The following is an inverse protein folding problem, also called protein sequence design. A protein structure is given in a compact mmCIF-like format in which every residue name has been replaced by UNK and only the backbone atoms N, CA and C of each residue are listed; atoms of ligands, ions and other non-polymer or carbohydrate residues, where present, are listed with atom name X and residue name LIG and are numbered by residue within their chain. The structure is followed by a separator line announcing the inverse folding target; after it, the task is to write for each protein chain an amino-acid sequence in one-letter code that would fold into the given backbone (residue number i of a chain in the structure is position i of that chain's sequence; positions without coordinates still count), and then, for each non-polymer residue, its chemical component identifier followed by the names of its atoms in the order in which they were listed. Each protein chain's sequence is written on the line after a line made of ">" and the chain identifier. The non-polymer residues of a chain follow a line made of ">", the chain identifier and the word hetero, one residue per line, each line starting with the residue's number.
data_IF_049825896895
#
_entry.id   IF_049825896895
#
_cell.length_a   1.000
_cell.length_b   1.000
_cell.length_c   1.000
_cell.angle_alpha   90.00
_cell.angle_beta   90.00
_cell.angle_gamma   90.00
#
_symmetry.space_group_name_H-M   'P 1'
#
loop_
_entity.id
_entity.type
_entity.pdbx_description
1 polymer ?
#
# COMPACT_ATOMS: atom_id res chain seq x y z
N UNK A 1 8.48 -55.66 1.47
CA UNK A 1 9.25 -54.56 1.20
C UNK A 1 9.06 -53.65 2.67
N UNK A 2 10.25 -52.95 2.86
CA UNK A 2 10.19 -52.29 3.93
C UNK A 2 9.49 -50.96 3.73
N UNK A 3 9.12 -50.71 4.43
CA UNK A 3 8.02 -49.43 4.32
C UNK A 3 8.81 -48.57 5.30
N UNK A 4 9.55 -47.38 4.22
CA UNK A 4 10.30 -46.39 5.22
C UNK A 4 9.29 -45.06 5.53
N UNK A 5 8.73 -44.76 6.84
CA UNK A 5 8.83 -43.27 7.44
C UNK A 5 9.03 -42.08 7.63
N UNK A 6 8.83 -41.43 7.21
CA UNK A 6 9.78 -40.11 7.35
C UNK A 6 8.36 -38.78 8.46
N UNK A 7 9.33 -38.20 9.29
CA UNK A 7 9.15 -36.88 9.96
C UNK A 7 9.54 -36.10 8.58
N UNK A 8 7.95 -35.43 7.87
CA UNK A 8 8.61 -33.97 7.02
C UNK A 8 7.81 -33.31 7.53
N UNK A 9 8.59 -31.45 7.00
CA UNK A 9 8.27 -30.90 7.99
C UNK A 9 8.05 -29.65 6.12
N UNK A 10 6.67 -29.04 5.78
CA UNK A 10 6.55 -28.16 5.47
C UNK A 10 7.16 -27.08 5.18
N UNK A 11 7.72 -25.88 4.59
CA UNK A 11 8.51 -25.09 4.96
C UNK A 11 7.30 -23.76 5.94
N UNK A 12 6.02 -23.66 5.54
CA UNK A 12 5.14 -22.99 6.01
C UNK A 12 4.32 -23.29 7.09
N UNK A 13 4.49 -25.05 7.26
CA UNK A 13 3.67 -25.62 8.19
C UNK A 13 4.53 -25.76 9.47
N UNK A 14 3.22 -25.02 11.03
CA UNK A 14 3.82 -25.11 12.19
C UNK A 14 5.01 -26.24 12.50
N UNK A 15 4.50 -27.16 12.24
CA UNK A 15 4.60 -28.68 12.80
C UNK A 15 4.76 -29.84 11.78
N UNK A 16 6.13 -30.98 12.03
CA UNK A 16 6.50 -31.62 11.66
C UNK A 16 5.08 -33.09 11.54
N UNK A 17 4.86 -33.78 10.27
CA UNK A 17 4.34 -35.00 10.61
C UNK A 17 4.60 -35.94 9.73
N UNK A 18 4.16 -37.14 10.04
CA UNK A 18 4.60 -38.57 9.41
C UNK A 18 3.98 -38.88 8.19
N UNK A 19 5.18 -38.68 7.21
CA UNK A 19 4.73 -39.10 5.93
C UNK A 19 5.13 -41.07 5.35
N UNK A 20 4.43 -41.82 5.50
CA UNK A 20 4.57 -42.83 4.94
C UNK A 20 4.10 -42.79 3.31
N UNK A 21 5.53 -42.67 2.02
CA UNK A 21 5.57 -42.91 1.15
C UNK A 21 5.09 -44.05 0.02
N UNK A 22 3.90 -44.45 -0.61
CA UNK A 22 3.03 -45.59 -1.09
C UNK A 22 3.95 -45.93 -2.14
N UNK A 23 4.57 -46.87 -2.48
CA UNK A 23 5.10 -47.59 -3.80
C UNK A 23 6.11 -46.92 -3.92
N UNK A 24 7.33 -46.36 -3.49
CA UNK A 24 8.63 -46.08 -3.32
C UNK A 24 9.59 -47.65 -3.16
N UNK A 25 10.56 -48.19 -3.64
CA UNK A 25 11.28 -48.82 -3.23
C UNK A 25 11.96 -48.62 -2.20
N UNK A 26 13.11 -49.79 -1.67
CA UNK A 26 14.30 -50.06 -0.76
C UNK A 26 15.34 -48.88 -1.15
N UNK A 27 15.59 -48.43 -1.96
CA UNK A 27 16.56 -47.57 -2.91
C UNK A 27 16.02 -46.23 -3.38
N UNK A 28 15.10 -46.07 -3.01
CA UNK A 28 14.41 -44.77 -3.59
C UNK A 28 15.27 -43.73 -2.97
N UNK A 29 15.05 -42.60 -3.93
CA UNK A 29 16.04 -41.42 -3.28
C UNK A 29 14.99 -40.62 -3.85
N UNK A 30 15.91 -38.83 -3.12
CA UNK A 30 14.63 -37.82 -2.81
C UNK A 30 14.15 -37.52 -3.84
N UNK A 31 15.18 -37.35 -5.07
CA UNK A 31 14.24 -37.46 -6.37
C UNK A 31 13.00 -38.23 -7.04
N UNK A 32 13.05 -39.27 -6.73
CA UNK A 32 12.14 -40.53 -6.50
C UNK A 32 10.92 -39.80 -5.39
N UNK A 33 11.28 -39.55 -4.18
CA UNK A 33 10.35 -39.23 -3.21
C UNK A 33 10.01 -37.43 -3.79
N UNK A 34 10.55 -36.17 -4.00
CA UNK A 34 10.08 -35.21 -4.65
C UNK A 34 8.65 -35.81 -6.02
N UNK A 35 9.43 -36.50 -6.72
CA UNK A 35 8.15 -36.87 -7.84
C UNK A 35 7.18 -37.74 -7.14
N UNK A 36 6.53 -38.21 -6.10
CA UNK A 36 5.48 -38.72 -5.57
C UNK A 36 5.07 -37.70 -4.59
N UNK A 37 5.62 -36.93 -4.09
CA UNK A 37 5.00 -35.77 -2.92
C UNK A 37 4.23 -34.51 -4.07
N UNK A 38 4.79 -33.88 -5.18
CA UNK A 38 3.78 -33.50 -5.95
C UNK A 38 2.85 -34.14 -6.70
N UNK A 39 2.47 -35.36 -6.43
CA UNK A 39 1.71 -36.33 -6.97
C UNK A 39 0.34 -36.24 -5.62
N UNK A 40 0.73 -36.60 -4.46
CA UNK A 40 0.33 -37.05 -3.43
C UNK A 40 -0.22 -36.17 -2.48
N UNK A 41 0.64 -34.55 -2.68
CA UNK A 41 0.19 -33.49 -1.83
C UNK A 41 -0.36 -32.56 -2.46
N UNK A 42 -1.75 -31.97 -2.20
CA UNK A 42 -2.33 -31.07 -3.26
C UNK A 42 -1.39 -29.20 -3.34
N UNK A 43 -1.54 -29.58 -2.38
CA UNK A 43 -0.48 -28.07 -2.58
C UNK A 43 0.73 -28.10 -3.38
N UNK A 44 1.28 -29.36 -3.68
CA UNK A 44 2.53 -29.24 -4.36
C UNK A 44 2.03 -29.90 -6.23
N UNK A 45 0.49 -29.74 -6.69
CA UNK A 45 0.04 -30.42 -7.60
C UNK A 45 0.61 -29.68 -8.90
N UNK A 46 1.09 -28.46 -8.61
CA UNK A 46 1.79 -27.34 -9.60
C UNK A 46 2.97 -27.34 -9.99
N UNK A 47 3.93 -27.97 -8.95
CA UNK A 47 5.33 -28.19 -9.02
C UNK A 47 6.14 -29.27 -9.84
N UNK A 48 6.97 -29.18 -10.13
CA UNK A 48 7.99 -30.34 -10.43
C UNK A 48 8.65 -30.77 -9.61
N UNK A 49 9.37 -32.02 -9.10
CA UNK A 49 10.05 -32.56 -8.06
C UNK A 49 11.50 -31.85 -8.21
N UNK A 50 12.08 -31.12 -9.25
CA UNK A 50 13.27 -30.29 -9.55
C UNK A 50 13.11 -28.76 -8.53
N UNK A 51 11.61 -28.53 -8.61
CA UNK A 51 11.49 -27.54 -7.79
C UNK A 51 11.37 -27.28 -6.38
N UNK A 52 11.67 -28.98 -5.50
CA UNK A 52 11.73 -29.02 -4.11
C UNK A 52 13.22 -29.39 -3.57
N UNK A 53 13.39 -28.77 -2.67
CA UNK A 53 14.43 -28.93 -2.38
C UNK A 53 14.69 -29.53 -0.49
N UNK A 54 15.35 -30.18 -0.03
CA UNK A 54 15.18 -31.03 0.93
C UNK A 54 16.47 -30.85 2.64
N UNK A 55 15.78 -30.59 3.19
CA UNK A 55 17.00 -30.30 4.37
C UNK A 55 16.35 -31.22 5.75
N UNK A 56 17.46 -31.35 6.41
CA UNK A 56 17.65 -31.66 8.00
C UNK A 56 17.89 -30.76 8.38
N UNK A 57 16.61 -30.77 9.87
CA UNK A 57 16.18 -29.70 10.61
C UNK A 57 17.38 -29.42 11.92
N UNK A 58 17.77 -27.91 10.81
CA UNK A 58 19.02 -27.54 11.46
C UNK A 58 20.31 -26.93 10.44
N UNK A 59 20.14 -27.83 9.24
CA UNK A 59 21.18 -27.68 8.33
C UNK A 59 21.07 -26.69 7.33
N UNK A 60 21.94 -26.11 6.77
CA UNK A 60 21.35 -24.95 5.50
C UNK A 60 21.90 -25.20 4.45
N UNK A 61 22.16 -26.68 4.03
CA UNK A 61 22.86 -26.96 2.77
C UNK A 61 21.87 -28.45 2.08
N UNK A 62 21.24 -28.03 1.31
CA UNK A 62 20.31 -29.24 1.00
C UNK A 62 20.65 -30.24 0.69
N UNK A 63 20.13 -31.45 0.78
CA UNK A 63 20.60 -32.72 0.76
C UNK A 63 20.99 -32.90 -0.80
N UNK A 64 21.61 -33.62 -0.92
CA UNK A 64 21.65 -34.08 -3.01
C UNK A 64 20.30 -35.27 -3.10
N UNK A 65 20.00 -34.80 -4.19
CA UNK A 65 18.87 -35.65 -5.21
C UNK A 65 18.73 -36.90 -4.75
N UNK A 66 20.36 -37.65 -5.06
CA UNK A 66 20.36 -38.60 -5.19
C UNK A 66 20.50 -39.55 -3.47
N UNK A 67 20.04 -38.75 -2.68
CA UNK A 67 20.21 -39.32 -0.84
C UNK A 67 19.32 -40.34 -0.77
N UNK A 68 19.42 -41.55 -0.69
CA UNK A 68 18.50 -42.91 -0.35
C UNK A 68 18.07 -42.11 0.96
N UNK A 69 16.59 -42.58 0.67
CA UNK A 69 16.03 -42.26 2.39
C UNK A 69 16.08 -42.50 3.18
N UNK A 70 17.10 -43.75 2.80
CA UNK A 70 17.16 -44.23 4.46
C UNK A 70 18.85 -44.11 5.25
N UNK A 71 19.25 -43.04 3.99
CA UNK A 71 20.64 -42.11 4.46
C UNK A 71 19.86 -41.43 4.76
N UNK A 72 18.51 -40.72 5.20
CA UNK A 72 18.19 -39.30 5.68
C UNK A 72 18.96 -39.74 7.01
N UNK A 73 19.72 -38.59 7.42
CA UNK A 73 19.81 -38.90 9.25
C UNK A 73 19.04 -38.22 10.21
N UNK A 74 19.31 -38.94 11.56
CA UNK A 74 18.19 -38.51 12.24
C UNK A 74 16.84 -37.99 12.20
N UNK A 75 16.30 -38.31 10.87
CA UNK A 75 15.22 -38.21 10.85
C UNK A 75 14.18 -38.42 12.15
N UNK A 76 13.64 -37.44 12.82
CA UNK A 76 12.55 -37.40 13.94
C UNK A 76 11.81 -36.25 14.00
N UNK A 77 10.50 -36.19 14.88
CA UNK A 77 9.65 -35.02 14.83
C UNK A 77 10.15 -33.80 15.51
N UNK A 78 11.53 -34.12 16.48
CA UNK A 78 12.61 -32.75 17.06
C UNK A 78 13.53 -32.21 15.57
N UNK A 79 13.85 -33.71 14.70
CA UNK A 79 14.47 -33.34 13.40
C UNK A 79 13.89 -33.82 12.46
N UNK A 80 12.66 -33.11 11.53
CA UNK A 80 12.37 -33.34 10.54
C UNK A 80 12.89 -33.36 8.99
N UNK A 81 12.48 -34.09 8.07
CA UNK A 81 13.18 -33.83 7.36
C UNK A 81 11.83 -32.04 6.16
N UNK A 82 13.04 -31.29 6.23
CA UNK A 82 12.02 -30.06 6.12
C UNK A 82 12.20 -30.14 4.03
N UNK A 83 11.07 -29.78 3.68
CA UNK A 83 10.69 -29.80 2.59
C UNK A 83 10.64 -27.91 2.11
N UNK A 84 11.03 -27.40 1.16
CA UNK A 84 11.07 -25.79 0.00
C UNK A 84 10.69 -26.38 -0.84
N UNK A 85 9.77 -25.20 -1.28
CA UNK A 85 8.98 -25.01 -2.58
C UNK A 85 8.81 -24.04 -2.62
N UNK A 86 8.44 -23.27 -3.84
CA UNK A 86 9.46 -22.05 -4.43
C UNK A 86 8.55 -20.83 -3.52
N UNK A 87 9.45 -20.22 -2.50
CA UNK A 87 9.66 -18.79 -2.41
C UNK A 87 10.90 -19.01 -1.50
N UNK A 88 11.93 -19.02 -1.29
CA UNK A 88 13.13 -18.07 -0.52
C UNK A 88 14.51 -18.67 -1.47
N UNK A 89 15.26 -17.67 -1.69
CA UNK A 89 16.38 -17.64 -2.68
C UNK A 89 17.87 -17.69 -1.23
N UNK A 90 17.07 -18.37 -0.21
CA UNK A 90 17.91 -17.89 1.34
C UNK A 90 17.51 -19.69 2.28
N UNK A 91 18.67 -20.21 2.07
CA UNK A 91 18.43 -21.64 3.21
C UNK A 91 18.46 -21.03 4.51
N UNK A 92 17.94 -21.54 5.53
CA UNK A 92 17.21 -21.32 7.10
C UNK A 92 16.36 -21.66 7.97
N UNK A 93 16.09 -23.21 8.89
CA UNK A 93 15.25 -23.13 9.61
C UNK A 93 15.19 -22.59 10.65
N UNK A 94 13.73 -22.30 11.02
CA UNK A 94 13.51 -22.21 12.36
C UNK A 94 14.17 -20.44 12.96
N UNK A 95 13.93 -20.22 13.04
CA UNK A 95 12.45 -18.74 13.98
C UNK A 95 11.94 -18.20 13.64
N UNK A 96 10.85 -17.90 12.79
CA UNK A 96 9.79 -17.34 12.89
C UNK A 96 9.47 -16.29 11.66
N UNK A 97 8.96 -16.50 10.82
CA UNK A 97 8.77 -15.73 9.35
C UNK A 97 7.84 -14.63 10.30
N UNK A 98 7.03 -15.12 11.20
CA UNK A 98 5.89 -14.39 11.62
C UNK A 98 5.83 -13.28 12.12
N UNK A 99 7.04 -12.52 12.62
CA UNK A 99 7.60 -11.27 12.86
C UNK A 99 7.87 -10.62 11.88
N UNK A 100 8.41 -11.00 10.77
CA UNK A 100 8.74 -10.46 9.56
C UNK A 100 7.38 -10.13 8.64
N UNK A 101 6.18 -11.28 8.66
CA UNK A 101 5.28 -10.93 8.09
C UNK A 101 4.28 -10.13 8.81
N UNK A 102 4.49 -10.32 10.67
CA UNK A 102 3.48 -9.37 11.35
C UNK A 102 4.82 -7.73 11.23
N UNK A 103 4.97 -7.74 10.75
CA UNK A 103 5.46 -6.14 10.47
C UNK A 103 5.43 -5.87 9.15
N UNK A 104 5.76 -6.26 8.12
CA UNK A 104 5.35 -6.55 6.81
C UNK A 104 3.80 -6.35 6.25
N UNK A 105 3.30 -7.12 7.34
CA UNK A 105 1.65 -6.89 6.69
C UNK A 105 0.99 -5.23 7.63
N UNK A 106 1.19 -5.08 8.74
CA UNK A 106 0.50 -4.00 9.15
C UNK A 106 1.08 -2.55 8.44
N UNK A 107 2.35 -2.56 7.84
CA UNK A 107 3.63 -2.01 7.08
C UNK A 107 2.81 -2.21 5.23
N UNK A 108 2.41 -3.48 5.06
CA UNK A 108 2.05 -3.38 3.79
C UNK A 108 0.65 -2.80 4.00
N UNK A 109 -0.36 -2.66 5.16
CA UNK A 109 -1.69 -2.46 4.76
C UNK A 109 -1.46 -0.83 4.78
N UNK A 110 -0.43 0.22 6.18
CA UNK A 110 -0.34 1.35 5.97
C UNK A 110 0.14 1.77 4.41
N UNK A 111 1.13 0.93 3.75
CA UNK A 111 1.60 1.41 2.50
C UNK A 111 0.55 1.06 1.43
N UNK A 112 -0.18 0.28 0.88
CA UNK A 112 -1.19 0.06 0.51
C UNK A 112 -2.32 1.50 0.45
N UNK A 113 -2.12 2.41 1.71
CA UNK A 113 -2.92 3.36 1.51
C UNK A 113 -1.73 4.56 1.57
N UNK A 114 -0.45 4.05 1.04
CA UNK A 114 0.63 5.06 0.88
C UNK A 114 0.65 5.25 -0.80
N UNK A 115 0.48 3.95 -1.47
CA UNK A 115 0.56 3.73 -3.20
C UNK A 115 -0.95 3.97 -3.30
N UNK A 116 -1.91 4.08 -2.74
CA UNK A 116 -2.70 4.85 -3.04
C UNK A 116 -3.17 6.75 -3.17
N UNK A 117 -2.13 7.07 -2.86
CA UNK A 117 -1.56 8.31 -3.17
C UNK A 117 -0.84 8.59 -3.93
N UNK A 118 -0.19 7.46 -4.73
CA UNK A 118 0.72 8.05 -5.83
C UNK A 118 0.61 7.09 -7.01
N UNK A 119 0.44 7.65 -8.14
CA UNK A 119 0.79 6.69 -8.93
C UNK A 119 1.74 6.42 -9.83
N UNK A 120 3.00 6.27 -8.80
CA UNK A 120 4.38 5.76 -8.96
C UNK A 120 4.87 4.50 -8.61
N UNK A 121 4.81 3.77 -9.14
CA UNK A 121 5.77 2.98 -8.41
C UNK A 121 6.89 2.95 -7.67
N UNK A 122 7.07 3.25 -6.19
CA UNK A 122 8.20 3.30 -6.01
C UNK A 122 7.99 2.06 -5.10
N UNK A 123 9.48 1.69 -5.21
CA UNK A 123 10.15 0.70 -4.22
C UNK A 123 10.76 0.89 -3.11
N UNK A 124 10.27 0.21 -1.59
CA UNK A 124 9.99 0.12 -0.27
C UNK A 124 11.50 -0.93 0.30
N UNK A 125 12.21 -0.03 1.42
CA UNK A 125 12.82 -0.95 2.13
C UNK A 125 12.47 -0.48 3.77
N UNK A 126 12.88 -1.41 4.48
CA UNK A 126 12.85 -0.96 5.87
C UNK A 126 14.50 -1.10 6.43
N UNK A 127 14.58 0.06 6.95
CA UNK A 127 15.85 0.41 8.09
C UNK A 127 15.84 0.65 8.92
N UNK A 128 16.64 0.02 9.72
CA UNK A 128 17.39 0.24 11.15
C UNK A 128 18.48 0.99 11.41
N UNK A 129 18.12 2.03 12.23
CA UNK A 129 19.37 2.89 12.46
C UNK A 129 20.05 3.82 11.31
N UNK A 130 19.50 3.42 10.14
CA UNK A 130 20.33 4.21 8.63
C UNK A 130 20.72 2.93 8.07
N UNK A 131 20.99 2.16 7.98
CA UNK A 131 21.13 0.76 7.31
C UNK A 131 20.03 0.03 6.65
N UNK A 132 20.12 -0.49 5.89
CA UNK A 132 19.07 -1.23 5.58
C UNK A 132 18.80 -3.15 5.43
N UNK A 133 17.47 -3.26 5.86
CA UNK A 133 16.89 -4.55 6.51
C UNK A 133 16.80 -5.18 5.37
N UNK A 134 17.69 -5.88 4.98
CA UNK A 134 17.77 -6.61 3.59
C UNK A 134 16.90 -8.29 3.88
N UNK A 135 16.79 -8.40 4.96
CA UNK A 135 15.61 -9.53 5.15
C UNK A 135 15.34 -9.77 6.26
N UNK A 136 14.42 -10.95 6.53
CA UNK A 136 13.83 -11.52 7.94
C UNK A 136 14.94 -11.65 8.95
N UNK A 137 16.24 -12.15 8.79
CA UNK A 137 17.44 -12.60 10.21
C UNK A 137 18.21 -11.23 10.54
N UNK A 138 18.27 -10.39 9.75
CA UNK A 138 18.74 -9.43 10.20
C UNK A 138 17.90 -8.17 10.97
N UNK A 139 16.16 -8.12 10.86
CA UNK A 139 15.16 -7.88 11.46
C UNK A 139 15.25 -8.42 13.08
N UNK A 140 15.21 -9.79 12.93
CA UNK A 140 15.19 -10.85 14.23
C UNK A 140 16.80 -10.46 14.96
N UNK A 141 17.62 -10.05 14.50
CA UNK A 141 18.76 -9.72 14.99
C UNK A 141 18.42 -8.78 16.23
N UNK A 142 18.28 -7.63 15.01
CA UNK A 142 17.39 -6.14 15.71
C UNK A 142 16.73 -6.11 16.64
N UNK A 143 15.42 -7.11 16.48
CA UNK A 143 14.86 -7.35 17.70
C UNK A 143 15.77 -8.43 19.29
N UNK A 144 16.23 -8.74 18.62
CA UNK A 144 16.94 -9.71 19.65
C UNK A 144 18.47 -8.97 20.25
N UNK A 145 18.76 -7.72 19.84
CA UNK A 145 19.45 -6.94 20.55
C UNK A 145 18.83 -5.67 21.32
N UNK A 146 17.61 -5.55 20.83
CA UNK A 146 16.87 -4.88 21.83
C UNK A 146 16.45 -4.94 22.99
N UNK A 147 16.92 -4.44 24.02
CA UNK A 147 16.54 -4.67 25.60
C UNK A 147 15.14 -4.84 25.67
N UNK A 148 14.22 -5.77 26.59
CA UNK A 148 13.23 -5.90 26.28
C UNK A 148 13.06 -4.38 28.00
N UNK A 149 11.52 -4.06 27.43
CA UNK A 149 10.71 -3.18 28.52
C UNK A 149 9.85 -4.04 29.12
N UNK A 150 9.89 -4.44 30.26
CA UNK A 150 9.08 -5.53 30.15
C UNK A 150 8.79 -6.80 30.25
N UNK A 151 7.52 -7.01 29.10
CA UNK A 151 7.35 -8.38 28.36
C UNK A 151 7.30 -8.41 27.17
N UNK A 152 7.90 -6.98 26.52
CA UNK A 152 7.97 -6.60 24.94
C UNK A 152 9.02 -5.81 24.80
N UNK A 153 9.63 -6.45 23.55
CA UNK A 153 10.56 -5.58 22.82
C UNK A 153 10.15 -4.25 21.98
N UNK A 154 10.64 -3.11 21.45
CA UNK A 154 10.21 -2.05 21.35
C UNK A 154 10.96 -1.60 20.24
N UNK A 155 11.35 -1.73 18.98
CA UNK A 155 12.30 -1.23 18.45
C UNK A 155 11.21 -0.13 16.94
N UNK A 156 12.28 0.60 16.88
CA UNK A 156 11.83 1.70 15.90
C UNK A 156 12.21 1.57 14.60
N UNK A 157 11.49 1.45 13.52
CA UNK A 157 11.82 0.72 12.22
C UNK A 157 11.65 2.31 10.86
N UNK A 158 12.72 2.50 10.31
CA UNK A 158 12.35 3.73 9.23
C UNK A 158 11.56 2.94 7.88
N UNK A 159 11.07 3.78 7.32
CA UNK A 159 10.98 3.31 5.66
C UNK A 159 11.37 4.25 4.87
N UNK A 160 12.30 3.50 4.09
CA UNK A 160 12.83 4.22 2.92
C UNK A 160 12.55 3.64 1.36
N UNK A 161 12.38 5.08 0.61
CA UNK A 161 11.75 4.85 -0.67
C UNK A 161 13.20 5.01 -1.44
N UNK A 162 13.23 3.77 -2.55
CA UNK A 162 14.33 3.78 -3.77
C UNK A 162 14.23 5.26 -4.49
N UNK A 163 15.10 5.59 -4.68
CA UNK A 163 15.51 6.86 -5.49
C UNK A 163 15.16 7.96 -4.46
N UNK A 164 15.05 7.92 -3.38
CA UNK A 164 14.18 9.40 -2.61
C UNK A 164 15.24 9.25 -0.92
N UNK A 165 15.91 10.31 -0.99
CA UNK A 165 16.45 10.89 0.45
C UNK A 165 15.13 10.34 1.56
N UNK A 166 16.04 10.43 2.96
CA UNK A 166 15.63 9.86 4.17
C UNK A 166 14.57 11.42 4.42
N UNK A 167 13.65 11.28 4.95
CA UNK A 167 12.52 12.38 5.55
C UNK A 167 13.00 13.45 5.75
N UNK A 168 14.29 13.22 7.17
CA UNK A 168 14.71 14.24 7.63
C UNK A 168 15.76 14.79 6.68
N UNK A 169 15.99 14.29 5.55
CA UNK A 169 17.55 15.02 4.19
C UNK A 169 16.65 16.40 3.28
N UNK A 170 15.03 16.12 3.18
CA UNK A 170 14.86 16.97 2.30
C UNK A 170 14.82 18.48 2.46
N UNK A 171 15.47 19.12 1.81
CA UNK A 171 15.11 20.64 2.29
C UNK A 171 13.84 21.58 1.48
N UNK A 172 12.86 21.95 2.44
CA UNK A 172 12.12 22.94 1.87
C UNK A 172 11.99 23.17 0.33
N UNK A 173 12.92 23.11 -0.49
CA UNK A 173 13.21 23.75 -1.87
C UNK A 173 12.88 22.27 -2.66
N UNK A 174 13.37 21.37 -1.90
CA UNK A 174 13.21 19.83 -2.98
C UNK A 174 11.78 19.40 -2.58
N UNK A 175 11.18 19.36 -1.51
CA UNK A 175 9.76 19.41 -0.90
C UNK A 175 8.79 20.25 -1.85
N UNK A 176 9.09 21.54 -1.83
CA UNK A 176 8.09 22.16 -2.40
C UNK A 176 8.25 22.24 -4.30
N UNK A 177 9.48 21.78 -4.67
CA UNK A 177 9.29 21.22 -6.30
C UNK A 177 8.35 19.73 -6.51
N UNK A 178 8.62 18.92 -5.02
CA UNK A 178 8.01 17.63 -5.31
C UNK A 178 6.31 17.56 -5.56
N UNK A 179 5.92 18.52 -4.58
CA UNK A 179 4.70 18.39 -4.64
C UNK A 179 3.94 19.49 -4.60
N UNK A 180 4.46 21.03 -5.22
CA UNK A 180 3.85 21.83 -5.10
C UNK A 180 4.67 22.83 -6.87
N UNK A 181 5.25 21.80 -7.35
CA UNK A 181 6.20 22.45 -8.81
C UNK A 181 6.73 23.50 -8.71
N UNK A 182 6.99 24.29 -7.50
CA UNK A 182 7.68 25.43 -7.54
C UNK A 182 8.58 25.40 -6.42
N UNK A 183 9.76 26.38 -6.04
CA UNK A 183 10.73 26.12 -5.53
C UNK A 183 11.08 26.98 -4.21
N UNK A 184 10.76 26.72 -2.65
CA UNK A 184 10.50 27.45 -2.07
C UNK A 184 11.75 27.35 -1.16
N UNK A 185 12.81 27.84 -1.30
CA UNK A 185 13.98 28.42 -0.56
C UNK A 185 13.89 28.33 1.15
N UNK A 186 12.33 29.46 2.09
CA UNK A 186 12.14 29.16 3.05
C UNK A 186 10.17 29.48 2.66
N UNK A 187 9.55 29.61 4.17
CA UNK A 187 8.11 29.22 3.80
C UNK A 187 7.60 30.66 3.45
N UNK A 188 8.18 31.98 3.53
CA UNK A 188 7.81 32.98 3.21
C UNK A 188 8.05 32.72 1.58
N UNK A 189 8.60 32.53 0.95
CA UNK A 189 8.33 32.83 -0.11
C UNK A 189 6.73 31.71 -0.84
N UNK A 190 6.29 30.62 -0.04
CA UNK A 190 5.52 30.56 -0.07
C UNK A 190 4.37 31.42 -0.54
N UNK A 191 3.27 30.66 -1.35
CA UNK A 191 1.89 32.39 -2.23
C UNK A 191 1.67 32.12 -0.56
N UNK A 192 1.56 33.15 0.00
CA UNK A 192 0.47 34.41 0.92
C UNK A 192 -0.32 34.83 0.57
N UNK A 193 -1.78 33.73 0.74
CA UNK A 193 -3.08 34.31 0.19
C UNK A 193 -3.75 34.92 1.35
N UNK A 194 -3.93 36.27 0.80
CA UNK A 194 -4.17 37.09 2.06
C UNK A 194 -6.04 37.06 1.29
N UNK A 195 -6.71 36.73 2.54
CA UNK A 195 -8.29 36.65 3.01
C UNK A 195 -9.03 38.02 2.11
N UNK A 196 -8.28 38.81 3.11
CA UNK A 196 -8.56 40.50 2.64
C UNK A 196 -8.33 40.96 1.49
N UNK A 197 -7.28 40.55 0.93
CA UNK A 197 -7.11 40.84 -0.83
C UNK A 197 -8.06 40.28 -1.63
N UNK A 198 -8.80 39.64 -1.31
CA UNK A 198 -10.21 39.01 -2.32
C UNK A 198 -10.77 40.18 -2.26
N UNK A 199 -11.33 39.89 -3.45
CA UNK A 199 -11.81 41.47 -3.79
C UNK A 199 -13.09 41.10 -2.86
N UNK A 200 -13.96 42.91 -2.31
CA UNK A 200 -14.69 42.86 -1.87
C UNK A 200 -16.20 42.77 -2.13
N UNK A 201 -17.01 42.16 -2.17
CA UNK A 201 -18.42 41.54 -2.63
C UNK A 201 -18.87 42.88 -3.10
N UNK A 202 -18.67 43.34 -4.44
CA UNK A 202 -19.57 44.57 -4.91
C UNK A 202 -21.02 44.26 -5.41
N UNK A 203 -21.98 44.90 -5.33
CA UNK A 203 -23.20 44.89 -5.69
C UNK A 203 -23.30 43.95 -7.34
N UNK A 204 -22.44 44.30 -7.94
CA UNK A 204 -22.30 43.70 -9.44
C UNK A 204 -21.86 42.05 -9.77
N UNK A 205 -20.96 41.77 -8.42
CA UNK A 205 -21.00 40.32 -7.85
C UNK A 205 -22.33 39.55 -7.42
N UNK A 206 -23.76 40.14 -7.23
CA UNK A 206 -24.69 38.99 -6.94
C UNK A 206 -25.05 38.06 -8.06
N UNK A 207 -25.73 37.55 -8.22
CA UNK A 207 -26.23 36.61 -8.94
C UNK A 207 -27.04 37.22 -10.13
N UNK A 208 -27.53 37.41 -11.15
CA UNK A 208 -28.64 38.00 -12.37
C UNK A 208 -29.73 36.96 -11.62
N UNK A 209 -31.41 38.04 -11.52
CA UNK A 209 -32.15 37.13 -11.85
C UNK A 209 -32.19 36.03 -12.66
N UNK A 210 -31.43 35.92 -13.98
CA UNK A 210 -31.53 34.80 -15.09
C UNK A 210 -31.02 33.93 -14.52
N UNK A 211 -29.44 34.15 -13.78
CA UNK A 211 -28.82 32.79 -12.95
C UNK A 211 -29.28 32.41 -11.99
N UNK A 212 -30.06 33.47 -10.86
CA UNK A 212 -31.52 32.47 -9.92
C UNK A 212 -32.11 32.01 -10.36
N UNK A 213 -32.67 32.30 -12.20
CA UNK A 213 -33.80 31.06 -12.38
C UNK A 213 -33.59 29.77 -13.06
N UNK A 214 -32.19 30.30 -13.53
CA UNK A 214 -31.27 28.65 -14.07
C UNK A 214 -31.17 27.95 -13.03
N UNK A 215 -30.70 28.75 -11.71
CA UNK A 215 -30.04 27.69 -10.50
C UNK A 215 -31.25 27.01 -10.02
N UNK A 216 -32.80 27.91 -9.83
CA UNK A 216 -34.50 27.44 -9.21
C UNK A 216 -34.54 26.21 -9.90
N UNK A 217 -34.74 26.30 -11.02
CA UNK A 217 -35.36 25.75 -12.78
C UNK A 217 -34.37 24.58 -12.81
N UNK A 218 -33.59 24.31 -12.72
CA UNK A 218 -32.48 23.18 -12.54
C UNK A 218 -32.53 22.59 -11.23
N UNK A 219 -33.15 22.91 -10.46
CA UNK A 219 -33.07 22.36 -9.24
C UNK A 219 -34.48 21.88 -8.51
N UNK A 220 -35.75 22.50 -9.17
CA UNK A 220 -36.75 21.52 -9.32
C UNK A 220 -36.93 20.49 -10.56
N UNK A 221 -35.86 20.93 -11.51
CA UNK A 221 -36.40 19.38 -12.65
C UNK A 221 -35.62 18.20 -11.81
N UNK A 222 -34.52 18.60 -10.89
CA UNK A 222 -33.97 17.34 -10.64
C UNK A 222 -35.21 16.82 -9.82
N UNK A 223 -35.37 17.63 -8.71
CA UNK A 223 -36.30 17.73 -7.73
C UNK A 223 -37.53 16.70 -8.01
N UNK A 224 -38.02 17.03 -9.40
CA UNK A 224 -38.82 16.29 -10.30
C UNK A 224 -38.63 15.02 -10.70
N UNK A 225 -37.75 15.06 -11.18
CA UNK A 225 -37.14 13.49 -11.77
C UNK A 225 -36.68 12.51 -10.54
N UNK A 226 -36.54 12.95 -9.14
CA UNK A 226 -36.27 11.93 -7.73
C UNK A 226 -37.08 11.90 -7.30
N UNK A 227 -38.62 12.66 -7.46
CA UNK A 227 -39.96 12.81 -6.71
C UNK A 227 -39.67 13.38 -4.91
N UNK A 228 -38.44 14.18 -5.20
CA UNK A 228 -37.90 14.86 -4.23
C UNK A 228 -37.39 14.06 -3.12
N UNK A 229 -37.15 12.59 -3.48
CA UNK A 229 -36.20 11.48 -2.12
C UNK A 229 -34.64 11.88 -2.58
N UNK A 230 -33.70 11.70 -1.82
CA UNK A 230 -32.40 11.88 -1.64
C UNK A 230 -31.81 10.45 -0.94
N UNK A 231 -32.01 9.61 -1.62
CA UNK A 231 -31.84 8.36 -0.84
C UNK A 231 -30.69 7.80 -0.54
N UNK A 232 -29.44 8.43 -1.50
CA UNK A 232 -28.36 7.90 -1.47
C UNK A 232 -26.83 9.36 -2.11
N UNK A 233 -25.90 9.04 -1.87
CA UNK A 233 -24.99 9.98 -2.03
C UNK A 233 -24.89 10.85 -3.67
N UNK A 234 -24.92 9.48 -4.78
CA UNK A 234 -24.99 9.72 -5.87
C UNK A 234 -25.96 11.02 -6.48
N UNK A 235 -27.36 10.67 -5.17
CA UNK A 235 -28.52 11.59 -6.04
C UNK A 235 -27.69 12.88 -5.32
N UNK A 236 -27.27 12.90 -4.02
CA UNK A 236 -27.41 14.41 -3.50
C UNK A 236 -26.22 15.04 -4.33
N UNK A 237 -24.61 14.49 -4.46
CA UNK A 237 -24.12 14.70 -5.92
C UNK A 237 -25.05 15.62 -7.02
N UNK A 238 -26.16 14.73 -7.35
CA UNK A 238 -26.44 16.02 -8.88
C UNK A 238 -27.21 16.97 -7.79
N UNK A 239 -27.77 17.18 -6.78
CA UNK A 239 -27.84 18.84 -6.74
C UNK A 239 -26.83 19.62 -6.11
N UNK A 240 -25.64 19.15 -5.31
CA UNK A 240 -24.54 19.93 -4.44
C UNK A 240 -23.82 20.24 -6.09
N UNK A 241 -24.01 19.20 -7.21
CA UNK A 241 -23.56 19.93 -8.43
C UNK A 241 -23.98 21.30 -9.14
N UNK A 242 -25.45 21.14 -8.68
CA UNK A 242 -26.16 22.67 -9.55
C UNK A 242 -25.29 23.59 -8.58
N UNK A 243 -25.63 23.91 -7.43
CA UNK A 243 -24.94 24.64 -6.62
C UNK A 243 -23.59 25.12 -6.67
N UNK A 244 -22.88 23.85 -6.58
CA UNK A 244 -21.45 24.71 -7.10
C UNK A 244 -20.69 25.02 -8.81
N UNK A 245 -21.67 24.82 -9.52
CA UNK A 245 -21.54 25.22 -10.76
C UNK A 245 -21.73 26.08 -10.56
N UNK A 246 -23.16 26.47 -10.36
CA UNK A 246 -23.40 27.99 -10.52
C UNK A 246 -22.95 29.09 -9.39
N UNK A 247 -22.32 28.63 -8.71
CA UNK A 247 -21.69 29.85 -7.90
C UNK A 247 -20.14 30.08 -8.21
N UNK A 248 -19.54 28.97 -8.68
CA UNK A 248 -17.96 28.80 -10.06
C UNK A 248 -19.00 29.72 -11.22
N UNK A 249 -19.49 29.71 -11.39
CA UNK A 249 -19.95 30.41 -12.75
C UNK A 249 -19.98 31.92 -12.21
N UNK A 250 -20.82 32.40 -11.48
CA UNK A 250 -20.98 33.77 -10.64
C UNK A 250 -19.81 33.97 -10.93
N UNK A 251 -19.07 33.96 -9.59
CA UNK A 251 -17.53 34.01 -9.13
C UNK A 251 -16.62 34.67 -10.92
N UNK A 252 -16.80 33.49 -11.76
CA UNK A 252 -15.79 33.56 -12.80
C UNK A 252 -16.62 34.28 -13.78
N UNK A 253 -17.68 34.98 -13.75
CA UNK A 253 -18.44 35.87 -14.69
C UNK A 253 -17.72 37.07 -13.84
N UNK A 254 -17.89 37.46 -12.47
CA UNK A 254 -17.19 38.63 -11.60
C UNK A 254 -15.69 38.62 -12.09
N UNK A 255 -15.00 37.77 -11.51
CA UNK A 255 -14.22 38.10 -12.19
C UNK A 255 -13.00 38.24 -12.91
N UNK A 256 -13.79 37.68 -14.59
CA UNK A 256 -13.07 38.27 -15.87
C UNK A 256 -14.06 40.27 -15.96
N UNK A 257 -14.70 39.84 -15.23
CA UNK A 257 -15.08 41.66 -15.54
C UNK A 257 -14.07 43.14 -14.69
N UNK A 258 -13.90 42.19 -13.57
CA UNK A 258 -12.91 43.33 -12.14
C UNK A 258 -11.44 42.87 -12.56
N UNK A 259 -11.07 41.79 -13.29
CA UNK A 259 -9.49 41.82 -12.80
C UNK A 259 -8.84 41.35 -14.77
N UNK A 260 -8.00 42.58 -14.98
CA UNK A 260 -7.44 42.54 -16.09
C UNK A 260 -6.14 41.40 -15.90
N UNK A 261 -6.47 40.43 -16.98
CA UNK A 261 -5.52 39.36 -16.81
C UNK A 261 -6.26 38.23 -16.02
N UNK A 262 -7.03 37.76 -15.65
CA UNK A 262 -7.70 36.79 -14.59
C UNK A 262 -7.70 35.86 -16.05
N UNK A 263 -7.71 34.18 -16.04
CA UNK A 263 -8.11 33.47 -16.90
C UNK A 263 -8.79 32.70 -16.51
N UNK A 264 -10.31 32.56 -17.20
CA UNK A 264 -11.29 31.27 -16.51
C UNK A 264 -10.58 29.67 -15.58
N UNK A 265 -9.49 29.13 -15.88
CA UNK A 265 -8.99 28.30 -15.74
C UNK A 265 -8.04 28.58 -14.28
N UNK A 266 -8.12 29.52 -13.98
CA UNK A 266 -7.45 29.97 -12.00
C UNK A 266 -8.69 29.87 -11.83
N UNK A 267 -9.68 30.06 -11.91
CA UNK A 267 -10.73 29.44 -10.93
C UNK A 267 -11.47 28.11 -11.41
N UNK A 268 -11.75 26.86 -10.72
CA UNK A 268 -11.76 25.55 -11.23
C UNK A 268 -12.34 24.72 -10.23
N UNK A 269 -14.07 24.46 -10.53
CA UNK A 269 -14.37 23.13 -9.54
C UNK A 269 -13.75 21.72 -10.06
N UNK A 270 -13.50 21.18 -9.29
CA UNK A 270 -12.23 19.65 -9.54
C UNK A 270 -13.59 18.77 -8.32
N UNK A 271 -14.31 17.91 -9.35
CA UNK A 271 -14.94 16.42 -8.34
C UNK A 271 -14.65 15.13 -8.41
N UNK A 272 -14.63 14.52 -7.84
CA UNK A 272 -13.04 13.10 -7.17
C UNK A 272 -11.98 13.81 -7.45
N UNK A 273 -11.76 14.68 -6.72
CA UNK A 273 -10.56 15.07 -6.72
C UNK A 273 -9.19 14.66 -5.19
N UNK A 274 -8.23 13.63 -5.84
CA UNK A 274 -7.38 13.35 -4.76
C UNK A 274 -6.32 14.58 -4.08
N UNK A 275 -6.35 14.87 -3.27
CA UNK A 275 -5.45 16.38 -2.33
C UNK A 275 -4.14 15.20 -1.68
N UNK A 276 -3.27 15.92 -2.36
CA UNK A 276 -2.27 15.97 -2.05
C UNK A 276 -1.69 15.66 -0.74
N UNK A 277 -1.48 14.47 0.17
CA UNK A 277 -1.61 14.88 1.49
C UNK A 277 -2.54 14.17 2.36
N UNK A 278 -3.57 13.74 1.54
CA UNK A 278 -4.96 13.04 1.75
C UNK A 278 -4.50 11.81 2.91
N UNK A 279 -3.03 11.06 3.41
CA UNK A 279 -3.17 9.84 4.05
C UNK A 279 -3.82 9.04 4.06
N UNK A 280 -4.81 8.84 2.41
CA UNK A 280 -5.59 7.37 1.76
C UNK A 280 -7.02 8.06 2.70
N UNK A 281 -7.58 9.16 2.94
CA UNK A 281 -8.78 9.30 3.21
C UNK A 281 -10.06 9.46 1.82
N UNK A 282 -9.13 9.08 1.04
CA UNK A 282 -9.78 8.85 -0.85
C UNK A 282 -10.05 10.03 -1.42
N UNK A 283 -10.71 10.13 -2.44
CA UNK A 283 -10.71 11.52 -2.95
C UNK A 283 -11.96 12.41 -2.68
N UNK A 284 -11.70 13.64 -2.57
CA UNK A 284 -12.86 14.74 -2.04
C UNK A 284 -13.84 14.93 -2.95
N UNK A 285 -14.90 14.90 -2.78
CA UNK A 285 -16.25 14.84 -3.30
C UNK A 285 -15.81 16.21 -4.18
N UNK A 286 -15.68 17.10 -3.77
CA UNK A 286 -15.57 18.74 -4.52
C UNK A 286 -14.51 19.42 -4.20
N UNK A 287 -13.94 19.80 -5.18
CA UNK A 287 -12.64 20.93 -4.28
C UNK A 287 -12.62 22.08 -5.50
N UNK A 288 -12.59 23.21 -5.14
CA UNK A 288 -12.28 24.56 -5.54
C UNK A 288 -10.97 25.14 -5.26
N UNK A 289 -10.61 25.34 -6.69
CA UNK A 289 -8.89 25.61 -7.07
C UNK A 289 -9.41 27.08 -7.36
N UNK A 290 -8.57 28.58 -6.56
CA UNK A 290 -8.34 29.42 -7.10
C UNK A 290 -6.56 29.51 -7.45
N UNK A 291 -6.36 29.30 -9.03
CA UNK A 291 -5.21 28.96 -9.02
C UNK A 291 -4.37 27.64 -8.42
N UNK A 292 -3.52 27.34 -8.15
CA UNK A 292 -2.79 26.47 -7.13
C UNK A 292 -3.60 26.49 -5.73
N UNK A 293 -4.14 27.25 -5.08
CA UNK A 293 -4.46 27.20 -3.87
C UNK A 293 -6.20 26.72 -3.45
N UNK A 294 -6.10 25.71 -2.73
CA UNK A 294 -7.72 25.07 -2.63
C UNK A 294 -8.10 26.10 -1.49
N UNK A 295 -9.29 26.56 -2.11
CA UNK A 295 -10.65 28.09 -1.83
C UNK A 295 -11.48 27.27 -0.87
N UNK A 296 -12.19 25.88 -0.95
CA UNK A 296 -12.97 25.30 -0.61
C UNK A 296 -13.00 23.65 -1.11
N UNK A 297 -13.51 22.95 0.08
CA UNK A 297 -13.45 21.64 0.14
C UNK A 297 -15.74 21.32 0.47
N UNK A 298 -15.79 20.23 -0.24
CA UNK A 298 -17.39 20.02 -0.01
C UNK A 298 -17.16 18.36 -0.57
N UNK A 299 -18.49 17.71 0.76
CA UNK A 299 -18.25 16.02 0.97
C UNK A 299 -19.96 16.38 0.44
N UNK A 300 -20.30 14.95 -0.04
CA UNK A 300 -21.87 14.68 -0.51
C UNK A 300 -22.29 14.26 0.49
#
# INVERSE_FOLDING_TARGET
>A
MSTITLWIQLENEPSPEKYTPNGLSATADLADFAALLCQDIEAFSKLKGRDLQFFTGGDHIPLLVDTLLTGVPNNSAENPLVIRYPLSSTPGIGHAPAYYWIVASPSARGLQKIRGVTTQNFTLFTIWDGDDIEDEFQLNAIVEETSPKQKKRETSLGIKIEGKKAYGEYTLKEVSRLFVKEEWNNIGNAPQFDIESLPQVEPQSEPTDTEYKYFIDSLKNWDSIFCGEIPNEATARCFISIFMGCAILVVQRYLSQCKQGYHPKDLRLLVEEMLSGSRGYGPIDYLVKYMQLVVMVNEA
#
